data_IF_672496400247
#
_entry.id   IF_672496400247
#
_cell.length_a   1.000
_cell.length_b   1.000
_cell.length_c   1.000
_cell.angle_alpha   90.00
_cell.angle_beta   90.00
_cell.angle_gamma   90.00
#
_symmetry.space_group_name_H-M   'P 1'
#
loop_
_entity.id
_entity.type
_entity.pdbx_description
1 polymer ?
#
# COMPACT_ATOMS: atom_id res chain seq x y z
N UNK A 1 -14.31 -28.42 6.27
CA UNK A 1 -13.47 -27.32 6.57
C UNK A 1 -13.45 -25.95 5.76
N UNK A 2 -13.48 -24.63 5.83
CA UNK A 2 -13.62 -23.78 4.99
C UNK A 2 -12.04 -23.65 4.34
N UNK A 3 -11.61 -22.94 3.33
CA UNK A 3 -10.80 -22.77 2.87
C UNK A 3 -10.29 -21.64 3.33
N UNK A 4 -9.14 -21.85 3.01
CA UNK A 4 -8.21 -20.60 3.40
C UNK A 4 -8.85 -19.20 2.54
N UNK A 5 -9.45 -19.01 1.32
CA UNK A 5 -10.08 -18.32 1.06
C UNK A 5 -10.82 -17.92 1.39
N UNK A 6 -12.18 -18.62 1.80
CA UNK A 6 -13.35 -18.21 2.63
C UNK A 6 -12.93 -17.83 3.69
N UNK A 7 -11.69 -18.12 4.72
CA UNK A 7 -11.47 -17.08 5.91
C UNK A 7 -10.96 -15.76 5.72
N UNK A 8 -10.59 -15.72 4.89
CA UNK A 8 -9.92 -14.22 4.69
C UNK A 8 -10.92 -13.57 4.47
N UNK A 9 -11.54 -14.08 3.49
CA UNK A 9 -13.14 -12.87 2.76
C UNK A 9 -14.25 -12.53 3.93
N UNK A 10 -14.24 -13.61 4.72
CA UNK A 10 -14.80 -13.51 6.23
C UNK A 10 -14.07 -12.51 7.21
N UNK A 11 -13.22 -12.84 7.19
CA UNK A 11 -12.23 -11.87 7.78
C UNK A 11 -12.54 -9.90 7.49
N UNK A 12 -12.35 -9.68 6.49
CA UNK A 12 -12.66 -8.90 5.82
C UNK A 12 -13.77 -8.37 6.04
N UNK A 13 -14.48 -9.43 5.80
CA UNK A 13 -16.65 -9.34 5.98
C UNK A 13 -16.61 -8.96 7.30
N UNK A 14 -16.03 -8.92 8.18
CA UNK A 14 -16.10 -8.94 9.95
C UNK A 14 -15.65 -7.40 9.97
N UNK A 15 -15.07 -6.72 8.93
CA UNK A 15 -14.06 -5.55 8.72
C UNK A 15 -14.91 -4.69 7.73
N UNK A 16 -16.30 -5.07 7.45
CA UNK A 16 -17.22 -4.30 6.82
C UNK A 16 -16.65 -4.25 5.41
N UNK A 17 -16.25 -4.64 4.82
CA UNK A 17 -16.31 -5.64 3.17
C UNK A 17 -17.59 -5.98 3.45
N UNK A 18 -18.17 -5.28 1.95
CA UNK A 18 -19.34 -6.23 1.77
C UNK A 18 -19.53 -6.43 0.03
N UNK A 19 -18.47 -6.00 -0.53
CA UNK A 19 -18.21 -6.43 -2.13
C UNK A 19 -18.46 -4.95 -3.00
N UNK A 20 -18.91 -4.08 -2.06
CA UNK A 20 -19.73 -3.20 -2.86
C UNK A 20 -18.29 -1.58 -2.52
N UNK A 21 -18.15 -1.15 -3.89
CA UNK A 21 -17.55 0.46 -3.71
C UNK A 21 -17.96 1.23 -2.34
N UNK A 22 -16.71 1.75 -1.72
CA UNK A 22 -17.28 2.54 -0.78
C UNK A 22 -16.91 4.16 -0.57
N UNK A 23 -17.67 4.34 -0.56
CA UNK A 23 -17.56 6.61 -0.44
C UNK A 23 -16.25 7.06 -0.58
N UNK A 24 -15.79 6.34 0.70
CA UNK A 24 -13.59 6.79 1.07
C UNK A 24 -13.20 6.26 0.09
N UNK A 25 -13.39 5.13 -1.01
CA UNK A 25 -12.36 4.58 -2.04
C UNK A 25 -12.74 5.60 -2.72
N UNK A 26 -14.08 5.71 -3.01
CA UNK A 26 -14.57 6.75 -4.38
C UNK A 26 -13.78 8.22 -4.20
N UNK A 27 -14.03 8.86 -2.67
CA UNK A 27 -13.05 10.35 -2.49
C UNK A 27 -11.39 9.92 -2.61
N UNK A 28 -10.84 8.88 -2.48
CA UNK A 28 -9.76 8.67 -2.67
C UNK A 28 -9.30 8.63 -3.95
N UNK A 29 -9.64 8.01 -5.14
CA UNK A 29 -9.03 8.13 -6.08
C UNK A 29 -9.49 9.44 -7.27
N UNK A 30 -10.57 10.34 -6.57
CA UNK A 30 -10.64 11.41 -6.87
C UNK A 30 -9.14 12.81 -6.50
N UNK A 31 -8.98 12.38 -5.13
CA UNK A 31 -8.26 12.91 -4.79
C UNK A 31 -6.78 12.15 -5.65
N UNK A 32 -6.42 11.31 -5.60
CA UNK A 32 -5.23 10.50 -6.00
C UNK A 32 -5.07 11.26 -7.68
N UNK A 33 -6.10 11.26 -8.80
CA UNK A 33 -6.61 11.57 -10.08
C UNK A 33 -6.06 13.34 -9.97
N UNK A 34 -6.22 13.93 -8.90
CA UNK A 34 -6.51 15.35 -8.86
C UNK A 34 -4.44 15.79 -9.10
N UNK A 35 -4.13 15.03 -8.40
CA UNK A 35 -2.29 14.92 -8.22
C UNK A 35 -1.90 14.57 -9.45
N UNK A 36 -2.83 13.68 -10.10
CA UNK A 36 -1.96 12.89 -11.46
C UNK A 36 -1.09 11.68 -11.03
N UNK A 37 -1.62 11.11 -9.98
CA UNK A 37 -1.29 9.42 -9.56
C UNK A 37 -1.22 8.68 -10.35
N UNK A 38 -0.20 7.88 -10.97
CA UNK A 38 -1.06 6.63 -11.67
C UNK A 38 -1.19 5.54 -11.40
N UNK A 39 -2.27 5.01 -10.63
CA UNK A 39 -2.41 3.48 -10.23
C UNK A 39 -2.47 2.44 -11.39
N UNK A 40 -1.59 1.53 -10.90
CA UNK A 40 -2.16 0.35 -12.14
C UNK A 40 -3.72 -0.09 -11.76
N UNK A 41 -4.33 -1.00 -12.63
CA UNK A 41 -6.04 -1.41 -12.68
C UNK A 41 -6.00 -1.79 -11.34
N UNK A 42 -5.19 -3.17 -11.21
CA UNK A 42 -5.82 -3.71 -9.60
C UNK A 42 -6.01 -3.08 -8.44
N UNK A 43 -5.08 -1.60 -8.27
CA UNK A 43 -5.03 -0.86 -7.26
C UNK A 43 -6.22 0.17 -7.51
N UNK A 44 -7.29 0.79 -8.39
CA UNK A 44 -8.20 1.32 -8.50
C UNK A 44 -8.95 0.40 -7.98
N UNK A 45 -9.27 -0.84 -8.26
CA UNK A 45 -10.71 -1.64 -7.66
C UNK A 45 -10.24 -2.07 -6.14
N UNK A 46 -8.78 -1.94 -5.81
CA UNK A 46 -8.85 -2.44 -4.61
C UNK A 46 -8.76 -1.23 -3.95
N UNK A 47 -8.69 0.12 -3.72
CA UNK A 47 -8.57 1.82 -3.64
C UNK A 47 -10.90 1.91 -3.19
N UNK A 48 -11.00 1.31 -4.48
CA UNK A 48 -12.50 1.69 -4.72
C UNK A 48 -13.35 0.29 -3.30
N UNK A 49 -12.69 -0.61 -2.92
CA UNK A 49 -13.88 -1.39 -2.17
C UNK A 49 -12.81 -1.56 -0.90
N UNK A 50 -11.99 -1.02 -0.95
CA UNK A 50 -11.38 -1.67 0.52
C UNK A 50 -10.95 -0.07 1.36
N UNK A 51 -11.01 1.05 0.55
CA UNK A 51 -10.98 2.56 0.85
C UNK A 51 -11.35 2.91 2.19
N UNK A 52 -10.84 3.67 2.93
CA UNK A 52 -11.05 3.93 4.33
C UNK A 52 -11.33 3.07 5.73
N UNK A 53 -11.34 0.96 5.47
CA UNK A 53 -11.73 0.19 6.28
C UNK A 53 -10.61 0.52 6.90
N UNK A 54 -11.26 -0.06 8.59
CA UNK A 54 -10.14 -0.40 9.71
C UNK A 54 -10.47 -1.81 10.23
N UNK A 55 -9.10 -2.43 10.20
CA UNK A 55 -9.33 -3.74 10.47
C UNK A 55 -8.40 -4.04 11.37
N UNK A 56 -8.50 -5.53 12.33
CA UNK A 56 -7.74 -5.68 13.56
C UNK A 56 -7.17 -6.75 13.03
N UNK A 57 -6.12 -7.22 13.36
CA UNK A 57 -5.30 -8.36 12.96
C UNK A 57 -4.78 -8.60 13.95
N UNK A 58 -5.25 -9.81 14.33
CA UNK A 58 -4.08 -10.43 14.78
C UNK A 58 -2.77 -11.47 14.60
N UNK A 59 -1.48 -10.04 13.72
CA UNK A 59 -0.18 -10.64 14.06
C UNK A 59 0.71 -10.47 15.00
N UNK A 60 1.44 -11.31 16.02
CA UNK A 60 1.79 -11.51 17.20
C UNK A 60 3.13 -11.55 16.32
N UNK A 61 3.98 -10.62 16.55
CA UNK A 61 5.31 -11.30 16.98
C UNK A 61 5.54 -12.01 18.50
N UNK A 62 6.40 -12.84 18.56
CA UNK A 62 6.14 -13.57 19.95
C UNK A 62 6.58 -13.28 21.16
N UNK A 63 5.95 -11.84 21.54
CA UNK A 63 6.62 -11.11 22.38
C UNK A 63 5.53 -9.97 22.78
N UNK A 64 4.78 -9.98 21.96
CA UNK A 64 3.48 -8.66 22.33
C UNK A 64 2.01 -9.06 22.05
N UNK A 65 1.32 -8.95 23.18
CA UNK A 65 -0.10 -9.52 23.16
C UNK A 65 -1.08 -8.12 22.40
N UNK A 66 -0.52 -7.25 21.94
CA UNK A 66 -1.64 -5.83 21.09
C UNK A 66 -1.68 -6.43 20.18
N UNK A 67 -3.51 -6.39 19.88
CA UNK A 67 -4.00 -6.54 18.95
C UNK A 67 -3.14 -5.34 17.88
N UNK A 68 -3.20 -5.36 16.87
CA UNK A 68 -2.62 -4.67 15.38
C UNK A 68 -3.61 -3.73 15.13
N UNK A 69 -3.99 -2.44 14.69
CA UNK A 69 -4.89 -2.00 13.85
C UNK A 69 -4.24 -0.99 12.60
N UNK A 70 -4.57 -1.86 11.94
CA UNK A 70 -4.84 -1.33 10.20
C UNK A 70 -5.62 -0.36 9.83
N UNK A 71 -5.74 0.62 9.08
CA UNK A 71 -6.70 1.33 8.68
C UNK A 71 -6.00 1.37 6.76
N UNK A 72 -6.85 0.53 6.21
CA UNK A 72 -6.71 0.37 4.58
C UNK A 72 -6.82 1.41 3.79
N UNK A 73 -6.22 1.87 3.05
CA UNK A 73 -5.92 3.54 1.74
C UNK A 73 -7.42 4.55 3.26
N UNK A 74 -7.25 4.98 3.61
CA UNK A 74 -7.87 5.98 4.57
C UNK A 74 -7.45 7.08 3.68
N UNK A 75 -7.40 8.24 2.55
CA UNK A 75 -6.65 9.44 2.11
C UNK A 75 -7.47 10.09 3.17
N UNK A 76 -6.56 10.54 3.70
CA UNK A 76 -6.78 11.25 5.31
C UNK A 76 -7.84 12.19 4.89
N UNK A 77 -8.97 11.70 5.94
CA UNK A 77 -10.19 13.10 5.77
C UNK A 77 -9.54 14.11 5.91
N UNK A 78 -10.20 15.53 5.28
CA UNK A 78 -10.65 16.32 6.08
C UNK A 78 -9.78 17.02 6.82
N UNK A 79 -10.47 16.36 8.19
CA UNK A 79 -9.71 16.99 9.16
C UNK A 79 -8.12 16.28 9.81
N UNK A 80 -7.77 15.16 9.27
CA UNK A 80 -6.30 14.76 9.27
C UNK A 80 -5.53 15.10 8.57
N UNK A 81 -6.25 16.39 7.53
CA UNK A 81 -5.21 16.80 5.98
C UNK A 81 -3.86 16.98 6.50
N UNK A 82 -2.89 16.42 5.97
CA UNK A 82 -1.86 17.36 6.27
C UNK A 82 -0.26 16.58 6.95
N UNK A 83 -0.34 16.12 8.31
CA UNK A 83 0.37 15.88 8.99
C UNK A 83 0.91 14.96 8.94
N UNK A 84 0.49 14.14 8.01
CA UNK A 84 1.59 12.95 7.94
C UNK A 84 1.66 12.54 6.11
N UNK A 85 0.84 13.03 5.55
CA UNK A 85 1.21 13.43 3.66
C UNK A 85 1.78 14.89 4.09
N UNK A 86 2.89 14.53 5.00
CA UNK A 86 3.76 15.71 4.49
C UNK A 86 4.83 15.00 3.13
N UNK A 87 5.49 16.19 2.68
CA UNK A 87 6.10 15.84 1.17
C UNK A 87 7.23 14.73 1.64
N UNK A 88 7.52 14.15 2.72
CA UNK A 88 8.63 13.23 2.83
C UNK A 88 8.26 12.29 2.41
N UNK A 89 6.62 12.17 2.13
CA UNK A 89 6.73 10.57 1.42
C UNK A 89 6.57 10.24 0.62
N UNK A 90 6.06 11.27 -0.26
CA UNK A 90 5.88 11.17 -1.68
C UNK A 90 7.41 10.99 -2.73
N UNK A 91 8.46 11.63 -2.20
CA UNK A 91 9.95 11.19 -2.53
C UNK A 91 10.18 10.10 -2.52
N UNK A 92 9.96 9.61 -0.62
CA UNK A 92 10.35 8.14 -0.45
C UNK A 92 9.74 6.94 -1.37
N UNK A 93 8.52 7.30 -1.86
CA UNK A 93 7.94 6.84 -3.01
C UNK A 93 8.27 6.41 -4.34
N UNK A 94 8.66 7.54 -4.86
CA UNK A 94 9.32 7.69 -6.04
C UNK A 94 10.46 7.10 -5.92
N UNK A 95 11.17 6.97 -5.17
CA UNK A 95 12.46 6.79 -5.01
C UNK A 95 12.49 5.23 -4.56
N UNK A 96 11.84 4.67 -4.04
CA UNK A 96 11.46 3.30 -4.09
C UNK A 96 11.50 2.64 -5.58
N UNK A 97 10.02 3.42 -6.19
CA UNK A 97 9.45 3.02 -7.83
C UNK A 97 10.75 3.05 -8.47
N UNK A 98 11.80 3.93 -7.88
CA UNK A 98 12.67 4.50 -9.46
C UNK A 98 13.71 3.22 -9.08
N UNK A 99 14.18 2.78 -7.75
CA UNK A 99 15.09 1.71 -7.55
C UNK A 99 14.58 0.28 -7.54
N UNK A 100 13.32 0.34 -7.50
CA UNK A 100 12.72 -0.80 -8.11
C UNK A 100 12.36 -1.45 -9.42
N UNK A 101 11.74 -0.23 -10.28
CA UNK A 101 11.18 -0.39 -11.42
C UNK A 101 9.72 -1.20 -11.55
N UNK A 102 9.18 -0.81 -10.39
CA UNK A 102 7.95 -1.09 -10.36
C UNK A 102 6.82 0.16 -9.91
N UNK A 103 6.09 -0.08 -10.03
CA UNK A 103 4.83 1.04 -9.75
C UNK A 103 4.21 0.73 -8.46
N UNK A 104 4.26 1.61 -7.39
CA UNK A 104 3.53 1.49 -5.88
C UNK A 104 2.50 2.25 -5.76
N UNK A 105 1.91 1.46 -4.50
CA UNK A 105 0.91 2.04 -4.16
C UNK A 105 0.97 2.07 -2.66
N UNK A 106 0.85 2.72 -1.75
CA UNK A 106 0.30 2.89 -0.36
C UNK A 106 -1.03 1.96 0.00
N UNK A 107 -1.06 1.22 0.60
CA UNK A 107 -2.36 0.25 1.11
C UNK A 107 -2.44 0.20 2.25
N UNK A 108 -2.17 1.36 3.43
CA UNK A 108 -1.70 1.34 4.57
C UNK A 108 -0.94 1.42 5.64
N UNK A 109 -1.33 1.91 7.07
CA UNK A 109 -0.51 1.93 8.35
C UNK A 109 -1.11 1.06 9.00
N UNK A 110 0.29 0.24 9.60
CA UNK A 110 0.13 -0.71 10.35
C UNK A 110 0.47 -0.24 11.68
N UNK A 111 -0.76 -0.05 12.88
CA UNK A 111 -0.41 0.47 13.71
C UNK A 111 0.50 -0.42 14.91
N UNK A 112 1.50 -0.69 15.50
CA UNK A 112 2.36 -1.69 16.51
C UNK A 112 1.56 -1.51 17.90
N UNK A 113 1.03 -0.35 18.30
CA UNK A 113 0.59 -0.05 19.46
C UNK A 113 2.16 0.69 20.56
N UNK A 114 2.39 0.96 21.32
CA UNK A 114 2.80 2.21 22.06
C UNK A 114 4.06 1.88 22.29
N UNK A 115 4.76 0.34 22.34
CA UNK A 115 5.78 -0.46 22.43
C UNK A 115 6.83 0.02 21.33
N UNK A 116 6.31 0.63 19.93
CA UNK A 116 7.59 0.60 19.07
C UNK A 116 7.25 2.11 18.36
N UNK A 117 8.37 3.07 18.34
CA UNK A 117 8.53 4.25 18.09
C UNK A 117 7.86 4.56 16.49
N UNK A 118 7.78 3.60 15.96
CA UNK A 118 7.27 3.55 14.41
C UNK A 118 5.99 2.98 14.03
N UNK A 119 5.15 2.93 13.44
CA UNK A 119 4.21 2.30 12.53
C UNK A 119 4.45 1.82 11.02
N UNK A 120 4.62 0.70 10.68
CA UNK A 120 4.55 -0.23 9.29
C UNK A 120 3.97 0.52 8.30
N UNK A 121 4.21 0.96 7.32
CA UNK A 121 3.75 1.21 6.23
C UNK A 121 3.66 0.13 5.12
N UNK A 122 2.43 0.06 4.49
CA UNK A 122 2.16 -1.29 4.00
C UNK A 122 1.68 -1.01 2.47
N UNK A 123 2.69 -1.10 1.04
CA UNK A 123 2.91 -0.62 -0.10
C UNK A 123 2.37 -1.93 -0.91
N UNK A 124 2.26 -1.71 -1.93
CA UNK A 124 1.15 -2.83 -2.71
C UNK A 124 2.06 -2.56 -4.13
N UNK A 125 2.74 -3.79 -5.47
CA UNK A 125 3.39 -3.49 -6.01
C UNK A 125 2.53 -3.97 -7.20
N UNK A 126 2.51 -3.40 -8.44
CA UNK A 126 2.03 -4.06 -9.87
C UNK A 126 2.61 -4.93 -9.93
N UNK A 127 2.96 -5.97 -9.90
CA UNK A 127 3.70 -7.38 -9.82
C UNK A 127 2.95 -8.32 -8.74
N UNK A 128 2.05 -7.27 -7.82
CA UNK A 128 1.23 -8.17 -6.94
C UNK A 128 1.93 -8.27 -5.58
N UNK A 129 3.42 -7.84 -5.31
CA UNK A 129 4.05 -8.02 -3.94
C UNK A 129 3.46 -7.19 -3.35
N UNK A 130 3.57 -7.62 -2.05
CA UNK A 130 3.26 -6.14 -1.02
C UNK A 130 4.58 -6.30 0.16
N UNK A 131 5.08 -5.13 -0.29
CA UNK A 131 6.19 -4.47 1.17
C UNK A 131 5.59 -3.44 2.60
N UNK A 132 6.67 -3.82 3.26
CA UNK A 132 6.66 -3.28 4.36
C UNK A 132 7.55 -1.92 4.37
N UNK A 133 7.23 -0.58 4.78
CA UNK A 133 8.69 0.30 5.12
C UNK A 133 8.53 0.32 6.80
N UNK A 134 9.13 0.62 7.46
CA UNK A 134 9.79 1.00 8.76
C UNK A 134 11.06 1.67 9.32
N UNK A 135 11.16 2.89 9.18
CA UNK A 135 12.44 3.60 9.33
C UNK A 135 13.29 3.57 8.60
N UNK A 136 12.95 3.65 7.10
CA UNK A 136 13.94 3.66 6.04
C UNK A 136 14.40 2.49 5.57
N UNK A 137 13.62 1.41 6.10
CA UNK A 137 13.46 0.43 5.68
C UNK A 137 12.61 -0.22 4.73
N UNK A 138 12.87 -1.00 3.81
CA UNK A 138 11.84 -1.49 2.57
C UNK A 138 12.11 -3.13 2.10
N UNK A 139 11.28 -3.71 2.65
CA UNK A 139 11.23 -5.24 2.46
C UNK A 139 9.79 -6.02 1.92
N UNK A 140 10.28 -7.13 1.11
CA UNK A 140 8.95 -7.76 0.71
C UNK A 140 8.68 -8.29 1.71
N UNK A 141 7.27 -8.20 2.39
CA UNK A 141 6.67 -9.10 3.62
C UNK A 141 5.50 -10.15 3.36
N UNK A 142 5.27 -9.84 1.75
CA UNK A 142 4.39 -11.19 1.28
C UNK A 142 4.63 -11.23 -0.21
N UNK A 143 4.70 -12.34 -0.51
CA UNK A 143 4.24 -12.66 -1.87
C UNK A 143 3.00 -12.18 -3.11
N UNK A 144 2.11 -11.84 -2.02
CA UNK A 144 1.26 -11.40 -2.97
C UNK A 144 -0.49 -10.56 -1.79
N UNK A 145 -1.23 -9.78 -1.89
CA UNK A 145 -1.70 -9.20 -0.98
C UNK A 145 -3.04 -10.10 -0.56
N UNK A 146 -3.27 -11.31 -1.17
CA UNK A 146 -4.11 -12.16 -0.22
C UNK A 146 -3.28 -13.14 0.81
N UNK A 147 -1.66 -13.14 0.25
CA UNK A 147 -1.33 -13.76 1.57
C UNK A 147 -0.41 -12.80 2.89
N UNK A 148 -0.82 -11.71 2.34
CA UNK A 148 -0.66 -10.54 3.04
C UNK A 148 -1.79 -11.10 4.05
N UNK A 149 -3.00 -10.70 3.59
CA UNK A 149 -4.17 -10.49 4.88
C UNK A 149 -4.30 -11.63 5.31
N UNK A 150 -4.69 -13.18 4.74
CA UNK A 150 -4.06 -14.15 5.54
C UNK A 150 -3.07 -13.93 6.59
N UNK A 151 -2.12 -13.88 6.23
CA UNK A 151 -1.06 -13.48 7.85
C UNK A 151 -1.55 -12.55 8.31
N UNK A 152 -2.10 -11.40 7.95
CA UNK A 152 -3.10 -10.23 8.54
C UNK A 152 -3.87 -10.25 9.71
N UNK A 153 -5.05 -11.61 9.42
CA UNK A 153 -5.66 -12.29 10.57
C UNK A 153 -4.93 -13.08 10.97
N UNK A 154 -3.75 -13.94 10.94
CA UNK A 154 -3.52 -14.61 11.68
C UNK A 154 -3.83 -16.57 11.04
N UNK A 155 -4.48 -16.72 9.77
CA UNK A 155 -4.97 -17.89 9.13
C UNK A 155 -3.57 -18.32 8.36
N UNK A 156 -2.31 -17.64 8.08
CA UNK A 156 -1.02 -17.91 7.74
C UNK A 156 -0.07 -18.19 8.34
N UNK A 157 0.77 -18.40 8.70
CA UNK A 157 2.09 -19.33 9.48
C UNK A 157 2.90 -17.53 9.50
N UNK A 158 3.65 -17.08 10.65
CA UNK A 158 3.95 -16.47 11.35
C UNK A 158 4.16 -14.82 10.48
N UNK A 159 3.93 -14.22 9.79
CA UNK A 159 4.60 -12.98 9.52
C UNK A 159 5.36 -12.24 10.34
N UNK A 160 6.59 -11.55 10.00
CA UNK A 160 7.23 -11.58 10.66
C UNK A 160 7.21 -9.63 10.30
N UNK A 161 6.55 -9.55 10.88
CA UNK A 161 6.49 -7.71 11.32
C UNK A 161 6.98 -6.38 11.68
N UNK A 162 8.60 -6.99 11.73
CA UNK A 162 9.69 -6.42 12.21
C UNK A 162 10.91 -7.18 11.28
N UNK A 163 11.29 -5.86 10.19
CA UNK A 163 12.66 -5.61 9.55
C UNK A 163 13.55 -5.69 10.74
N UNK A 164 14.51 -7.05 10.79
CA UNK A 164 15.59 -6.56 12.19
C UNK A 164 16.57 -5.52 11.27
N UNK A 165 16.57 -4.43 12.13
CA UNK A 165 17.43 -3.42 11.10
C UNK A 165 18.50 -4.11 10.38
N UNK A 166 18.44 -3.52 9.38
CA UNK A 166 19.21 -4.76 7.82
C UNK A 166 19.62 -3.28 7.41
N UNK A 167 20.95 -2.75 7.02
CA UNK A 167 21.56 -1.94 6.27
C UNK A 167 21.45 -2.19 4.63
N UNK A 168 21.40 -3.45 4.31
CA UNK A 168 21.74 -3.74 2.65
C UNK A 168 19.80 -3.82 2.57
N UNK A 169 18.67 -3.30 3.16
CA UNK A 169 17.93 -3.33 2.94
C UNK A 169 17.16 -1.96 3.38
N UNK A 170 17.88 -0.73 3.78
CA UNK A 170 17.86 0.53 3.57
C UNK A 170 17.41 1.05 2.03
N UNK A 171 15.98 1.57 1.88
CA UNK A 171 16.06 2.78 0.70
C UNK A 171 16.62 3.46 0.65
N UNK A 172 17.39 4.72 2.26
CA UNK A 172 17.64 5.55 1.97
C UNK A 172 18.92 6.10 1.04
N UNK A 173 18.01 6.63 0.01
CA UNK A 173 18.62 7.48 -1.01
C UNK A 173 18.39 9.12 -0.75
N UNK A 174 18.88 9.41 0.03
CA UNK A 174 18.54 10.66 0.52
C UNK A 174 19.03 11.51 -0.36
N UNK A 175 20.18 11.49 -1.01
CA UNK A 175 20.20 12.24 -2.13
C UNK A 175 19.09 12.36 -3.03
N UNK A 176 18.70 11.24 -3.57
CA UNK A 176 17.83 11.32 -4.50
C UNK A 176 15.96 12.22 -4.25
N UNK A 177 16.03 11.72 -2.76
CA UNK A 177 14.71 11.82 -1.94
C UNK A 177 14.65 13.66 -1.66
N UNK A 178 15.71 14.12 -1.62
CA UNK A 178 16.17 15.64 -1.47
C UNK A 178 15.77 16.60 -2.81
N UNK A 179 16.57 15.69 -3.84
CA UNK A 179 16.71 15.99 -5.60
C UNK A 179 15.08 16.12 -5.86
N UNK A 180 14.24 14.93 -5.73
CA UNK A 180 13.03 14.73 -6.10
C UNK A 180 11.66 15.65 -5.41
N UNK A 181 12.54 16.25 -3.94
CA UNK A 181 11.38 16.76 -3.51
C UNK A 181 11.55 18.11 -3.38
N UNK A 182 12.93 18.70 -4.08
CA UNK A 182 13.36 20.00 -4.69
C UNK A 182 13.03 19.91 -6.01
N UNK A 183 12.84 19.40 -7.07
CA UNK A 183 11.99 19.34 -8.32
C UNK A 183 10.46 19.55 -8.18
N UNK A 184 9.98 18.80 -7.26
CA UNK A 184 8.50 18.56 -6.72
C UNK A 184 7.92 20.05 -6.52
N UNK A 185 9.03 21.06 -5.81
CA UNK A 185 8.10 22.21 -4.85
C UNK A 185 8.99 23.07 -5.95
N UNK A 186 9.37 22.90 -7.08
CA UNK A 186 9.60 24.00 -8.27
C UNK A 186 8.36 23.71 -9.26
N UNK A 187 7.84 22.54 -9.42
CA UNK A 187 6.59 22.60 -9.76
C UNK A 187 7.48 21.68 -11.50
N UNK A 188 8.67 20.95 -11.01
CA UNK A 188 9.21 20.24 -12.19
C UNK A 188 9.44 18.98 -12.54
N UNK A 189 8.80 18.27 -11.35
CA UNK A 189 8.90 16.74 -11.17
C UNK A 189 7.97 16.39 -12.46
N UNK A 190 9.00 15.13 -13.02
CA UNK A 190 8.02 14.09 -13.92
C UNK A 190 8.05 12.57 -13.37
N UNK A 191 7.12 12.34 -12.73
CA UNK A 191 6.68 10.98 -11.88
C UNK A 191 7.00 10.11 -12.65
N UNK A 192 7.76 8.91 -11.52
CA UNK A 192 8.14 7.68 -12.10
C UNK A 192 7.19 7.10 -13.08
N UNK A 193 6.41 6.89 -13.16
CA UNK A 193 5.40 6.24 -14.22
C UNK A 193 4.82 6.83 -15.07
N UNK A 194 5.57 8.54 -15.31
CA UNK A 194 5.39 9.51 -16.31
C UNK A 194 6.44 9.29 -16.95
N UNK A 195 7.39 9.13 -16.42
CA UNK A 195 8.56 8.85 -16.72
C UNK A 195 8.55 7.14 -17.58
N UNK A 196 7.86 6.43 -16.64
CA UNK A 196 8.27 5.48 -17.37
C UNK A 196 7.26 5.25 -18.65
N UNK A 197 5.99 5.99 -18.88
CA UNK A 197 4.67 5.66 -19.73
C UNK A 197 4.87 6.38 -21.37
N UNK A 198 6.04 7.75 -20.75
CA UNK A 198 6.69 8.31 -22.42
C UNK A 198 7.35 7.57 -22.63
N UNK A 199 8.23 6.55 -22.38
CA UNK A 199 9.14 5.67 -23.22
C UNK A 199 8.33 4.47 -24.12
N UNK A 200 6.68 4.26 -23.04
CA UNK A 200 5.90 3.44 -23.93
C UNK A 200 5.26 3.95 -24.57
N UNK A 201 5.43 4.88 -25.27
CA UNK A 201 3.76 4.98 -26.25
C UNK A 201 2.79 5.73 -24.95
N UNK A 202 2.72 6.31 -24.34
CA UNK A 202 1.49 6.97 -23.43
C UNK A 202 0.84 6.43 -21.62
N UNK A 203 0.01 6.86 -21.42
CA UNK A 203 -0.16 6.20 -20.23
C UNK A 203 -1.32 4.90 -20.20
N UNK A 204 -0.95 4.16 -19.87
CA UNK A 204 -1.88 2.62 -20.34
C UNK A 204 -3.23 3.21 -19.32
N UNK A 205 -4.27 3.04 -20.05
CA UNK A 205 -5.98 2.61 -19.49
C UNK A 205 -5.56 1.79 -18.53
N UNK A 206 -6.00 2.07 -17.15
CA UNK A 206 -6.05 1.72 -16.31
C UNK A 206 -7.29 0.25 -16.11
N UNK A 207 -7.89 0.41 -16.58
CA UNK A 207 -9.47 -0.49 -17.19
C UNK A 207 -9.22 -1.68 -17.87
N UNK A 208 -8.12 -1.51 -18.29
CA UNK A 208 -7.93 -2.63 -19.26
C UNK A 208 -6.89 -3.92 -19.36
N UNK A 209 -6.28 -4.22 -18.00
CA UNK A 209 -5.23 -4.98 -17.41
C UNK A 209 -6.03 -6.54 -17.55
N UNK A 210 -4.99 -7.22 -17.66
CA UNK A 210 -5.56 -8.80 -17.75
C UNK A 210 -4.88 -9.44 -16.77
N UNK A 211 -4.06 -9.31 -15.38
CA UNK A 211 -3.70 -9.64 -14.59
C UNK A 211 -4.09 -10.37 -13.55
N UNK A 212 -3.47 -11.85 -12.88
CA UNK A 212 -4.81 -12.71 -12.71
C UNK A 212 -5.01 -12.06 -11.11
N UNK A 213 -4.18 -11.82 -10.60
CA UNK A 213 -4.58 -10.68 -9.34
C UNK A 213 -5.93 -9.71 -9.69
N UNK A 214 -6.02 -8.78 -10.73
CA UNK A 214 -7.02 -8.15 -10.99
C UNK A 214 -8.36 -8.57 -11.64
N UNK A 215 -8.17 -10.29 -12.35
CA UNK A 215 -9.46 -11.51 -13.00
C UNK A 215 -9.61 -11.72 -11.91
N UNK A 216 -8.84 -11.87 -10.73
CA UNK A 216 -9.40 -12.63 -9.27
C UNK A 216 -10.11 -11.41 -8.40
N UNK A 217 -10.01 -10.13 -8.31
CA UNK A 217 -9.97 -9.22 -7.79
C UNK A 217 -11.94 -8.55 -8.66
N UNK A 218 -11.91 -8.80 -9.98
CA UNK A 218 -12.91 -8.07 -10.83
C UNK A 218 -13.80 -9.52 -11.05
N UNK A 219 -13.45 -11.04 -10.59
CA UNK A 219 -13.96 -11.96 -10.38
C UNK A 219 -14.93 -12.00 -8.94
N UNK A 220 -14.71 -11.22 -7.88
CA UNK A 220 -15.33 -10.99 -7.00
C UNK A 220 -16.49 -9.96 -6.88
N UNK A 221 -16.68 -8.97 -8.32
CA UNK A 221 -18.04 -8.17 -8.58
C UNK A 221 -19.25 -9.18 -9.20
#
# INVERSE_FOLDING_TARGET
>A
MESLEEQVKQALARCGWNSSKRQEGIEALEQLDLFGFYLFPAARIFVEQFGGMQMKGSFLPPWSDVKKEMTLIGWRTPAKELSCCEPWSLPAVEVIQLQRDELLIEIGDVYHGERYWSSEIIYWSENGKVYGETEGQFEEIAPNLFDFFAQFFGLKEEYRPYLDWNPDKNYEDYDLADKIEAEMDQETYISYAQKRFAKNGGVPDPVRSQDAFTQWMLSMG
#
